data_IF_991342719933
#
_entry.id   IF_991342719933
#
_cell.length_a   1.000
_cell.length_b   1.000
_cell.length_c   1.000
_cell.angle_alpha   90.00
_cell.angle_beta   90.00
_cell.angle_gamma   90.00
#
_symmetry.space_group_name_H-M   'P 1'
#
loop_
_entity.id
_entity.type
_entity.pdbx_description
1 polymer ?
#
# COMPACT_ATOMS: atom_id res chain seq x y z
N UNK A 1 -16.72 12.68 -5.10
CA UNK A 1 -15.11 12.27 -5.12
C UNK A 1 -15.03 11.13 -5.27
N UNK A 2 -13.75 10.83 -6.49
CA UNK A 2 -13.31 9.74 -6.64
C UNK A 2 -12.12 9.52 -5.95
N UNK A 3 -11.39 8.35 -5.83
CA UNK A 3 -10.04 7.82 -5.50
C UNK A 3 -8.64 8.58 -6.08
N UNK A 4 -9.46 8.93 -7.39
CA UNK A 4 -8.44 9.80 -8.08
C UNK A 4 -8.12 11.51 -8.01
N UNK A 5 -8.96 11.59 -6.95
CA UNK A 5 -8.80 13.17 -6.49
C UNK A 5 -7.93 13.44 -5.48
N UNK A 6 -7.15 12.39 -5.12
CA UNK A 6 -6.38 12.13 -4.03
C UNK A 6 -4.72 11.86 -4.64
N UNK A 7 -3.20 12.28 -3.80
CA UNK A 7 -2.20 12.78 -3.80
C UNK A 7 -1.74 11.39 -3.22
N UNK A 8 -0.76 11.12 -2.81
CA UNK A 8 0.32 10.53 -1.76
C UNK A 8 1.79 10.36 -1.78
N UNK A 9 2.37 10.83 -1.07
CA UNK A 9 3.78 10.80 -0.99
C UNK A 9 4.33 8.86 -1.07
N UNK A 10 4.89 8.58 -1.59
CA UNK A 10 5.38 7.29 -1.68
C UNK A 10 6.41 7.19 -0.53
N UNK A 11 6.95 6.42 0.17
CA UNK A 11 8.44 5.86 1.17
C UNK A 11 9.09 6.86 1.14
N UNK A 12 9.72 6.60 -0.39
CA UNK A 12 11.19 7.84 -1.17
C UNK A 12 10.66 9.25 -1.01
N UNK A 13 9.34 9.45 -0.47
CA UNK A 13 9.22 11.00 -0.38
C UNK A 13 8.59 11.59 -1.82
N UNK A 14 8.39 11.04 -2.74
CA UNK A 14 7.95 11.49 -3.71
C UNK A 14 6.63 11.06 -4.14
N UNK A 15 6.15 12.76 -4.44
CA UNK A 15 4.55 12.69 -4.72
C UNK A 15 3.85 11.55 -5.76
N UNK A 16 3.08 10.90 -5.56
CA UNK A 16 2.17 10.01 -6.40
C UNK A 16 0.51 10.49 -6.45
N UNK A 17 -0.33 10.66 -7.70
CA UNK A 17 -1.32 10.66 -8.08
C UNK A 17 -1.83 9.46 -8.09
N UNK A 18 -3.22 9.69 -7.41
CA UNK A 18 -3.45 8.05 -7.05
C UNK A 18 -4.79 8.36 -8.73
N UNK A 19 -4.92 9.26 -9.36
CA UNK A 19 -5.22 8.84 -10.83
C UNK A 19 -4.23 8.49 -12.21
N UNK A 20 -2.95 8.33 -11.49
CA UNK A 20 -2.22 7.72 -12.49
C UNK A 20 -2.57 6.05 -12.08
N UNK A 21 -3.47 5.69 -11.64
CA UNK A 21 -3.79 4.51 -11.73
C UNK A 21 -5.53 3.92 -11.97
N UNK A 22 -5.71 4.79 -12.76
CA UNK A 22 -7.37 4.77 -13.71
C UNK A 22 -7.20 3.79 -14.37
N UNK A 23 -8.23 3.13 -14.11
CA UNK A 23 -8.59 1.60 -15.29
C UNK A 23 -8.04 0.62 -14.82
N UNK A 24 -7.85 0.48 -13.45
CA UNK A 24 -7.02 -0.59 -12.82
C UNK A 24 -7.80 -0.64 -11.33
N UNK A 25 -7.63 -2.05 -11.12
CA UNK A 25 -8.73 -2.27 -9.90
C UNK A 25 -7.67 -2.26 -8.49
N UNK A 26 -7.90 -1.27 -7.48
CA UNK A 26 -6.86 -1.34 -6.41
C UNK A 26 -7.45 -1.89 -5.16
N UNK A 27 -6.55 -2.34 -4.85
CA UNK A 27 -6.63 -2.88 -3.23
C UNK A 27 -5.66 -1.83 -2.31
N UNK A 28 -6.32 -1.03 -1.59
CA UNK A 28 -5.65 -0.22 -0.26
C UNK A 28 -5.40 -0.67 0.78
N UNK A 29 -4.26 -0.88 1.29
CA UNK A 29 -4.32 -1.97 2.80
C UNK A 29 -3.06 -0.85 3.71
N UNK A 30 -3.72 -0.83 4.57
CA UNK A 30 -3.04 -0.08 5.95
C UNK A 30 -1.68 -1.29 6.39
N UNK A 31 -1.10 -0.99 6.38
CA UNK A 31 0.37 -2.02 6.86
C UNK A 31 0.97 -1.59 7.92
N UNK A 32 1.55 -2.57 8.66
CA UNK A 32 2.48 -2.32 10.11
C UNK A 32 2.96 -3.67 10.10
N UNK A 33 4.35 -3.50 10.17
CA UNK A 33 6.14 -4.64 9.96
C UNK A 33 5.68 -5.14 11.20
N UNK A 34 5.79 -4.89 12.20
CA UNK A 34 5.39 -5.44 13.73
C UNK A 34 4.02 -6.10 13.90
N UNK A 35 2.97 -6.12 13.33
CA UNK A 35 1.92 -6.39 13.26
C UNK A 35 1.71 -8.03 12.85
N UNK A 36 1.02 -8.61 14.04
CA UNK A 36 0.89 -10.01 13.75
C UNK A 36 0.16 -10.85 12.97
N UNK A 37 -0.49 -9.23 11.73
CA UNK A 37 -0.97 -9.66 10.48
C UNK A 37 0.64 -9.56 9.30
N UNK A 38 1.29 -8.71 9.48
CA UNK A 38 2.69 -9.14 8.49
C UNK A 38 3.06 -10.24 7.90
N UNK A 39 2.12 -11.56 8.58
CA UNK A 39 2.30 -12.57 7.36
C UNK A 39 1.81 -12.77 6.42
N UNK A 40 0.44 -11.77 5.92
CA UNK A 40 -0.68 -11.49 5.11
C UNK A 40 0.50 -10.71 4.12
N UNK A 41 1.31 -10.46 3.95
CA UNK A 41 2.23 -9.99 3.35
C UNK A 41 2.80 -10.87 2.10
N UNK A 42 2.92 -12.14 2.51
CA UNK A 42 3.51 -13.03 1.60
C UNK A 42 2.00 -13.60 0.13
N UNK A 43 0.74 -13.49 1.27
CA UNK A 43 -0.28 -13.35 0.19
C UNK A 43 -0.50 -12.69 -1.05
N UNK A 44 -0.64 -11.49 -0.26
CA UNK A 44 -0.64 -10.50 -0.85
C UNK A 44 -0.03 -9.98 -2.41
N UNK A 45 1.42 -10.45 -2.09
CA UNK A 45 2.25 -10.44 -2.92
C UNK A 45 2.03 -11.89 -4.19
N UNK A 46 1.80 -12.86 -3.70
CA UNK A 46 1.09 -13.96 -4.33
C UNK A 46 -0.33 -13.26 -5.64
N UNK A 47 -1.29 -12.65 -4.65
CA UNK A 47 -2.21 -12.20 -5.16
C UNK A 47 -2.08 -11.54 -6.41
N UNK A 48 -0.92 -10.21 -6.19
CA UNK A 48 -0.26 -9.47 -7.17
C UNK A 48 0.46 -10.29 -8.05
N UNK A 49 1.43 -10.76 -7.99
CA UNK A 49 1.82 -11.47 -8.77
C UNK A 49 0.79 -12.46 -9.59
N UNK A 50 -0.05 -12.84 -9.48
CA UNK A 50 -1.02 -13.73 -10.03
C UNK A 50 -2.20 -12.54 -10.39
N UNK A 51 -2.34 -11.47 -10.53
CA UNK A 51 -3.45 -10.40 -11.02
C UNK A 51 -2.59 -8.66 -11.69
N UNK A 52 -1.51 -8.92 -11.34
CA UNK A 52 -1.34 -7.41 -11.88
C UNK A 52 -0.94 -7.03 -13.30
N UNK A 53 -0.72 -8.28 -14.49
CA UNK A 53 -1.14 -8.45 -15.74
C UNK A 53 -2.62 -8.04 -16.22
N UNK A 54 -3.63 -8.20 -15.39
CA UNK A 54 -4.89 -8.03 -15.80
C UNK A 54 -5.54 -6.50 -14.69
N UNK A 55 -4.31 -6.12 -14.40
CA UNK A 55 -5.08 -4.38 -14.39
C UNK A 55 -5.37 -3.98 -12.99
N UNK A 56 -4.41 -5.09 -12.19
CA UNK A 56 -4.40 -5.30 -10.72
C UNK A 56 -3.41 -4.14 -9.85
N UNK A 57 -3.86 -3.57 -8.95
CA UNK A 57 -2.11 -3.18 -7.83
C UNK A 57 -3.02 -2.85 -6.77
N UNK A 58 -1.79 -3.07 -5.82
CA UNK A 58 -2.11 -2.92 -4.31
C UNK A 58 -1.01 -1.65 -3.83
N UNK A 59 -1.88 -1.06 -3.06
CA UNK A 59 -0.95 0.36 -2.38
C UNK A 59 -1.06 0.21 -0.72
N UNK A 60 -0.05 0.37 -0.37
CA UNK A 60 0.64 -0.17 0.95
C UNK A 60 0.70 1.10 2.12
N UNK A 61 0.38 1.03 2.26
CA UNK A 61 0.03 2.33 3.62
C UNK A 61 0.62 1.97 4.83
N UNK A 62 1.74 2.19 4.85
CA UNK A 62 2.38 1.84 6.44
C UNK A 62 1.86 2.82 7.82
N UNK A 63 1.24 1.87 8.81
CA UNK A 63 0.41 3.16 9.66
C UNK A 63 0.97 2.56 11.23
N UNK A 64 0.68 3.54 12.02
CA UNK A 64 1.45 3.41 13.14
C UNK A 64 0.21 3.60 14.40
N UNK A 65 -1.00 4.01 13.76
CA UNK A 65 -1.66 4.68 15.42
C UNK A 65 -2.48 3.19 15.47
N UNK A 66 -2.50 1.91 15.24
CA UNK A 66 -2.84 0.69 15.65
C UNK A 66 -1.80 0.12 16.73
N UNK A 67 -2.17 0.01 17.98
CA UNK A 67 -0.87 -0.14 19.19
C UNK A 67 0.61 -0.03 18.30
N UNK A 68 0.83 0.98 17.91
CA UNK A 68 1.98 1.54 17.69
C UNK A 68 3.07 0.30 17.14
N UNK A 69 2.37 -0.64 15.79
CA UNK A 69 2.72 -1.32 15.40
C UNK A 69 3.94 -1.36 14.20
N UNK A 70 3.93 -0.05 14.17
CA UNK A 70 4.75 0.61 12.85
C UNK A 70 5.86 1.58 13.40
N UNK A 71 6.18 1.57 14.22
CA UNK A 71 6.94 2.80 15.12
C UNK A 71 8.50 3.08 13.86
N UNK A 72 8.75 2.57 13.15
CA UNK A 72 10.26 2.12 12.16
C UNK A 72 9.79 4.15 11.23
N UNK A 73 10.51 4.50 10.84
CA UNK A 73 10.68 5.94 9.90
C UNK A 73 10.42 4.87 8.54
N UNK A 74 10.73 5.56 7.37
CA UNK A 74 9.90 5.40 6.42
C UNK A 74 10.92 4.51 5.24
N UNK A 75 12.25 4.68 5.91
CA UNK A 75 13.84 4.07 5.88
C UNK A 75 13.71 2.82 6.34
N UNK A 76 13.14 2.63 7.05
CA UNK A 76 13.08 1.40 8.10
C UNK A 76 11.71 0.09 7.56
N UNK A 77 11.09 0.77 7.08
CA UNK A 77 9.89 -0.35 6.55
C UNK A 77 9.79 -0.54 5.08
#
# INVERSE_FOLDING_TARGET
>A
MSIYDFQATSINGKPIKLSDYSGKVLLIVNTASKCSFSRQFADLQKLYESRREQGFEILAFPCNQFNEKEPGSNSEV
#
